data_IF_595579695268
#
_entry.id   IF_595579695268
#
_cell.length_a   1.000
_cell.length_b   1.000
_cell.length_c   1.000
_cell.angle_alpha   90.00
_cell.angle_beta   90.00
_cell.angle_gamma   90.00
#
_symmetry.space_group_name_H-M   'P 1'
#
loop_
_entity.id
_entity.type
_entity.pdbx_description
1 polymer ?
#
# COMPACT_ATOMS: atom_id res chain seq x y z
N UNK A 1 -6.47 -45.79 15.87
CA UNK A 1 -5.35 -44.83 14.68
C UNK A 1 -4.93 -43.58 15.31
N UNK A 2 -3.51 -44.13 16.18
CA UNK A 2 -2.70 -43.41 16.82
C UNK A 2 -2.14 -42.12 16.29
N UNK A 3 -2.77 -40.55 16.15
CA UNK A 3 -2.29 -39.60 15.51
C UNK A 3 -1.44 -39.24 16.39
N UNK A 4 -0.14 -39.31 15.53
CA UNK A 4 1.31 -39.25 16.06
C UNK A 4 1.30 -37.55 16.20
N UNK A 5 0.98 -36.83 16.95
CA UNK A 5 0.74 -35.56 17.35
C UNK A 5 1.91 -34.86 17.40
N UNK A 6 2.81 -34.25 16.08
CA UNK A 6 4.36 -34.64 15.79
C UNK A 6 4.73 -33.21 16.79
N UNK A 7 5.42 -33.17 17.68
CA UNK A 7 5.60 -32.38 18.49
C UNK A 7 6.50 -30.90 18.18
N UNK A 8 6.49 -29.74 18.22
CA UNK A 8 7.19 -28.45 17.72
C UNK A 8 8.85 -28.52 18.02
N UNK A 9 9.28 -28.37 17.04
CA UNK A 9 10.68 -28.35 17.38
C UNK A 9 11.18 -27.12 17.34
N UNK A 10 12.71 -27.04 17.46
CA UNK A 10 13.36 -25.41 17.66
C UNK A 10 13.34 -25.19 15.20
N UNK A 11 13.55 -26.26 14.86
CA UNK A 11 13.16 -25.78 13.31
C UNK A 11 12.52 -25.64 12.79
N UNK A 12 10.75 -26.21 13.36
CA UNK A 12 9.65 -25.43 13.11
C UNK A 12 9.69 -24.39 13.78
N UNK A 13 9.98 -23.47 14.37
CA UNK A 13 9.39 -22.63 15.04
C UNK A 13 10.79 -21.11 14.36
N UNK A 14 12.15 -21.79 13.83
CA UNK A 14 12.94 -20.94 12.83
C UNK A 14 12.12 -20.77 11.52
N UNK A 15 11.45 -21.78 10.80
CA UNK A 15 10.77 -21.49 9.66
C UNK A 15 9.46 -20.80 9.42
N UNK A 16 8.58 -20.90 10.93
CA UNK A 16 7.75 -20.23 11.02
C UNK A 16 8.27 -18.49 11.29
N UNK A 17 8.95 -18.41 12.11
CA UNK A 17 9.77 -17.34 11.84
C UNK A 17 9.96 -16.60 10.73
N UNK A 18 11.25 -17.21 9.87
CA UNK A 18 11.31 -17.23 8.58
C UNK A 18 10.15 -16.74 7.38
N UNK A 19 9.30 -16.80 7.46
CA UNK A 19 8.05 -17.06 7.16
C UNK A 19 7.27 -15.51 7.19
N UNK A 20 6.94 -15.29 8.69
CA UNK A 20 6.77 -14.02 9.21
C UNK A 20 7.45 -13.57 8.46
N UNK A 21 9.10 -13.08 8.76
CA UNK A 21 9.71 -11.87 8.36
C UNK A 21 9.65 -12.09 7.03
N UNK A 22 9.75 -12.30 6.84
CA UNK A 22 9.57 -12.54 4.81
C UNK A 22 7.77 -12.22 4.20
N UNK A 23 7.03 -12.47 5.12
CA UNK A 23 5.80 -11.90 4.28
C UNK A 23 5.69 -10.66 5.40
N UNK A 24 5.99 -10.14 6.34
CA UNK A 24 6.58 -8.85 6.39
C UNK A 24 7.39 -7.53 5.28
N UNK A 25 8.65 -8.10 4.78
CA UNK A 25 9.58 -7.52 3.92
C UNK A 25 8.23 -7.48 2.89
N UNK A 26 7.89 -8.55 2.33
CA UNK A 26 7.19 -8.31 1.00
C UNK A 26 5.68 -7.41 1.10
N UNK A 27 5.14 -7.15 2.37
CA UNK A 27 4.62 -6.11 2.61
C UNK A 27 4.79 -5.06 2.74
N UNK A 28 6.34 -4.65 3.35
CA UNK A 28 6.60 -3.14 2.99
C UNK A 28 7.10 -3.07 1.66
N UNK A 29 7.64 -3.80 0.86
CA UNK A 29 8.15 -3.78 -0.53
C UNK A 29 6.24 -3.04 -1.12
N UNK A 30 5.37 -4.25 -0.77
CA UNK A 30 4.08 -3.74 -1.82
C UNK A 30 3.63 -2.11 -1.16
N UNK A 31 4.09 -1.75 -0.22
CA UNK A 31 3.53 -0.56 0.68
C UNK A 31 4.39 0.51 -0.06
N UNK A 32 5.84 0.46 -0.14
CA UNK A 32 6.24 1.17 -0.86
C UNK A 32 6.09 1.21 -2.50
N UNK A 33 5.71 0.31 -3.22
CA UNK A 33 5.59 0.11 -4.74
C UNK A 33 4.07 1.33 -4.53
N UNK A 34 3.01 1.32 -3.96
CA UNK A 34 2.17 1.74 -3.46
C UNK A 34 2.11 3.17 -3.34
N UNK A 35 2.84 3.22 -2.62
CA UNK A 35 2.85 4.78 -1.93
C UNK A 35 4.34 5.23 -3.36
N UNK A 36 4.89 5.24 -3.94
CA UNK A 36 5.84 5.25 -5.35
C UNK A 36 4.66 5.85 -6.46
N UNK A 37 3.45 5.07 -6.72
CA UNK A 37 2.83 5.42 -7.85
C UNK A 37 1.07 5.92 -7.45
N UNK A 38 1.05 6.22 -5.86
CA UNK A 38 -0.29 6.96 -6.02
C UNK A 38 -0.68 8.47 -6.35
N UNK A 39 0.98 9.12 -6.72
CA UNK A 39 0.64 10.07 -7.26
C UNK A 39 1.83 10.82 -8.13
N UNK A 40 1.68 10.80 -8.96
CA UNK A 40 2.14 11.42 -9.83
C UNK A 40 2.05 12.64 -10.92
N UNK A 41 2.94 13.43 -11.17
CA UNK A 41 2.77 15.13 -11.70
C UNK A 41 4.16 15.10 -12.80
N UNK A 42 3.74 15.26 -13.93
CA UNK A 42 4.92 16.00 -14.98
C UNK A 42 4.03 15.72 -16.53
N UNK A 43 5.27 16.08 -17.32
CA UNK A 43 5.34 15.75 -18.69
C UNK A 43 5.14 14.47 -18.43
N UNK A 44 4.23 14.11 -19.94
CA UNK A 44 3.88 12.41 -20.42
C UNK A 44 5.67 11.95 -20.45
N UNK A 45 6.35 12.29 -20.80
CA UNK A 45 7.70 11.60 -21.12
C UNK A 45 8.35 11.66 -19.56
N UNK A 46 8.06 12.37 -18.92
CA UNK A 46 8.83 12.63 -17.57
C UNK A 46 7.95 11.53 -16.00
N UNK A 47 6.95 10.96 -16.44
CA UNK A 47 6.28 10.49 -15.66
C UNK A 47 7.26 8.92 -14.80
N UNK A 48 7.67 8.75 -15.82
CA UNK A 48 8.52 6.97 -15.80
C UNK A 48 9.82 8.17 -14.52
N UNK A 49 10.47 8.70 -15.06
CA UNK A 49 11.39 9.55 -13.82
C UNK A 49 11.03 9.56 -12.59
N UNK A 50 9.62 10.61 -12.24
CA UNK A 50 9.29 10.69 -11.23
C UNK A 50 8.87 9.79 -10.48
N UNK A 51 8.11 8.48 -10.96
CA UNK A 51 7.86 7.08 -10.53
C UNK A 51 9.46 6.48 -9.78
N UNK A 52 10.64 6.40 -10.65
CA UNK A 52 11.24 5.65 -10.10
C UNK A 52 11.95 7.20 -9.17
N UNK A 53 12.24 8.26 -8.64
CA UNK A 53 12.26 9.10 -7.76
C UNK A 53 11.63 8.77 -6.30
N UNK A 54 9.93 8.85 -6.87
CA UNK A 54 9.03 8.44 -5.84
C UNK A 54 9.30 7.04 -4.99
N UNK A 55 10.08 6.44 -5.69
CA UNK A 55 10.20 4.98 -5.11
C UNK A 55 11.48 4.88 -4.42
N UNK A 56 12.41 5.61 -4.70
CA UNK A 56 13.50 5.92 -4.03
C UNK A 56 13.32 6.18 -3.01
N UNK A 57 12.37 8.21 -2.79
CA UNK A 57 12.12 8.51 -1.57
C UNK A 57 11.95 7.30 -0.50
N UNK A 58 11.00 6.62 -0.71
CA UNK A 58 10.93 5.13 0.12
C UNK A 58 11.21 4.18 0.06
N UNK A 59 12.52 4.15 -0.05
CA UNK A 59 13.18 2.56 -0.21
C UNK A 59 13.70 2.71 1.18
N UNK A 60 14.71 4.13 1.92
CA UNK A 60 15.10 3.64 2.93
C UNK A 60 14.41 3.57 4.43
N UNK A 61 12.80 3.86 3.77
CA UNK A 61 11.56 4.59 4.99
C UNK A 61 11.75 2.96 5.90
N UNK A 62 11.48 3.25 7.20
CA UNK A 62 10.87 2.15 7.68
C UNK A 62 9.47 1.93 7.53
N UNK A 63 8.90 0.66 8.33
CA UNK A 63 6.97 0.27 8.03
C UNK A 63 6.41 1.54 8.73
N UNK A 64 6.87 1.67 9.96
CA UNK A 64 6.37 2.70 10.36
C UNK A 64 5.82 3.99 10.06
N UNK A 65 7.15 4.52 9.24
CA UNK A 65 7.69 5.68 8.53
C UNK A 65 6.25 5.25 6.98
N UNK A 66 6.38 3.80 6.37
CA UNK A 66 5.56 3.70 5.20
C UNK A 66 3.80 4.20 5.87
N UNK A 67 3.97 3.45 6.63
CA UNK A 67 2.42 3.72 7.46
C UNK A 67 1.76 5.10 7.69
N UNK A 68 2.67 5.75 8.21
CA UNK A 68 2.08 7.56 8.38
C UNK A 68 2.32 7.75 6.86
N UNK A 69 2.69 7.75 6.10
CA UNK A 69 2.41 8.33 5.09
C UNK A 69 1.30 7.60 4.04
N UNK A 70 1.12 6.52 4.10
CA UNK A 70 0.20 5.57 3.62
C UNK A 70 -1.08 6.35 4.15
N UNK A 71 -1.30 6.85 5.62
CA UNK A 71 -2.75 7.48 5.94
C UNK A 71 -2.54 9.26 5.91
N UNK A 72 -1.34 9.72 5.52
CA UNK A 72 -1.29 11.11 5.19
C UNK A 72 -1.65 11.85 3.85
N UNK A 73 -1.68 10.65 2.86
CA UNK A 73 -1.89 10.62 1.27
C UNK A 73 -2.40 9.58 0.81
N UNK A 74 -2.66 8.66 0.88
CA UNK A 74 -3.39 7.81 0.31
C UNK A 74 -4.60 6.82 0.71
N UNK A 75 -4.79 7.32 2.07
CA UNK A 75 -5.89 6.34 2.82
C UNK A 75 -6.67 7.82 3.71
N UNK A 76 -7.62 8.84 3.10
CA UNK A 76 -8.19 9.86 3.50
C UNK A 76 -9.05 9.85 4.18
N UNK A 77 -9.68 10.78 5.14
CA UNK A 77 -11.16 10.53 5.39
C UNK A 77 -11.63 11.06 4.16
N UNK A 78 -13.52 10.60 4.12
CA UNK A 78 -14.28 10.86 3.43
C UNK A 78 -14.59 12.88 3.09
N UNK A 79 -14.65 12.92 2.19
CA UNK A 79 -14.98 14.59 1.65
C UNK A 79 -13.36 15.28 2.04
N UNK A 80 -11.93 14.81 2.09
CA UNK A 80 -10.64 14.89 1.90
C UNK A 80 -10.93 15.94 0.66
N UNK A 81 -10.63 17.38 0.40
CA UNK A 81 -10.35 18.11 -0.69
C UNK A 81 -8.45 18.36 -0.63
N UNK A 82 -7.65 18.07 -1.32
CA UNK A 82 -6.62 18.82 -1.35
C UNK A 82 -6.72 19.74 -2.71
N UNK A 83 -5.58 20.91 -2.61
CA UNK A 83 -5.36 21.78 -3.63
C UNK A 83 -4.70 20.55 -4.90
N UNK A 84 -4.99 20.80 -6.30
CA UNK A 84 -4.54 20.21 -7.14
C UNK A 84 -3.22 20.45 -7.03
N UNK A 85 -2.07 19.84 -7.67
CA UNK A 85 -0.73 19.67 -7.61
C UNK A 85 0.18 21.13 -8.25
N UNK A 86 -1.19 21.75 -9.25
CA UNK A 86 -0.90 22.95 -9.97
C UNK A 86 -0.57 24.09 -9.11
N UNK A 87 -0.79 24.23 -7.89
CA UNK A 87 -0.20 25.59 -7.46
C UNK A 87 0.74 25.86 -7.22
N UNK A 88 2.42 25.31 -8.23
CA UNK A 88 3.72 25.60 -8.25
C UNK A 88 4.23 25.05 -8.94
N UNK A 89 3.50 24.14 -10.13
CA UNK A 89 4.41 23.93 -11.15
C UNK A 89 4.45 25.35 -11.89
N UNK A 90 5.98 25.38 -12.06
CA UNK A 90 6.68 26.03 -13.17
C UNK A 90 5.81 26.04 -14.81
N UNK A 91 5.38 27.05 -15.69
CA UNK A 91 5.22 26.77 -16.62
C UNK A 91 6.03 25.94 -17.69
N UNK A 92 5.87 25.12 -18.13
CA UNK A 92 6.80 24.32 -18.90
C UNK A 92 6.22 23.95 -19.70
N UNK A 93 6.62 24.23 -21.28
CA UNK A 93 6.39 24.09 -22.60
C UNK A 93 6.21 22.46 -22.59
N UNK A 94 4.72 22.42 -22.94
CA UNK A 94 3.94 21.54 -23.26
C UNK A 94 2.63 20.95 -21.84
N UNK A 95 1.99 19.39 -22.75
CA UNK A 95 1.48 19.49 -21.68
C UNK A 95 1.80 18.50 -20.52
N UNK A 96 1.29 19.01 -18.94
CA UNK A 96 1.41 18.30 -17.70
C UNK A 96 0.48 17.80 -17.62
N UNK A 97 0.41 16.49 -17.04
CA UNK A 97 -0.51 15.64 -16.16
C UNK A 97 -0.23 15.58 -14.86
N UNK A 98 -1.37 15.58 -13.73
CA UNK A 98 -1.20 15.12 -12.14
C UNK A 98 -2.61 14.35 -12.31
N UNK A 99 -1.62 13.09 -11.16
CA UNK A 99 -2.44 11.71 -11.41
C UNK A 99 -2.29 11.74 -9.63
N UNK A 100 -3.50 11.88 -9.07
CA UNK A 100 -3.89 11.38 -7.76
C UNK A 100 -4.60 10.09 -7.07
N UNK A 101 -4.21 8.98 -7.07
CA UNK A 101 -5.36 7.82 -6.49
C UNK A 101 -4.89 7.95 -5.03
N UNK A 102 -6.81 7.76 -4.61
CA UNK A 102 -6.68 7.95 -2.94
C UNK A 102 -8.13 6.56 -2.76
N UNK A 103 -7.74 6.64 -1.28
CA UNK A 103 -9.05 5.53 -1.12
C UNK A 103 -9.51 6.60 0.25
N UNK A 104 -10.75 6.67 -0.28
CA UNK A 104 -11.44 7.31 0.93
C UNK A 104 -12.43 6.34 1.98
N UNK A 105 -12.43 7.04 3.12
CA UNK A 105 -13.18 5.99 4.21
C UNK A 105 -13.55 6.98 5.30
N UNK A 106 -14.91 6.48 5.76
CA UNK A 106 -15.19 6.76 6.42
C UNK A 106 -14.78 6.88 8.35
N UNK A 107 -14.63 8.07 8.89
CA UNK A 107 -13.26 8.11 10.07
C UNK A 107 -13.33 6.69 10.76
N UNK A 108 -14.82 5.88 10.98
CA UNK A 108 -14.46 4.45 11.74
C UNK A 108 -13.73 3.53 10.90
N UNK A 109 -13.88 2.95 9.78
CA UNK A 109 -13.59 2.34 8.95
C UNK A 109 -11.70 3.04 8.80
N UNK A 110 -11.70 4.16 8.43
CA UNK A 110 -10.28 4.88 8.73
C UNK A 110 -9.45 4.27 10.06
N UNK A 111 -9.65 4.65 11.18
CA UNK A 111 -9.42 3.89 12.33
C UNK A 111 -9.09 2.63 12.15
N UNK A 112 -9.81 2.18 11.91
CA UNK A 112 -10.28 0.39 12.49
C UNK A 112 -8.88 0.02 11.02
N UNK A 113 -8.56 0.06 10.13
CA UNK A 113 -7.65 0.02 9.39
C UNK A 113 -6.29 0.64 9.78
N UNK A 114 -6.15 1.41 9.79
CA UNK A 114 -4.99 2.61 10.44
C UNK A 114 -4.82 1.39 11.68
N UNK A 115 -5.20 1.26 12.77
CA UNK A 115 -5.09 0.20 13.51
C UNK A 115 -4.30 -1.50 13.39
N UNK A 116 -5.13 -2.10 12.38
CA UNK A 116 -4.34 -3.25 12.39
C UNK A 116 -3.22 -3.01 11.26
N UNK A 117 -2.84 -2.01 10.64
CA UNK A 117 -1.77 -1.77 9.57
C UNK A 117 -0.76 -1.03 11.27
N UNK A 118 -0.89 -0.51 11.92
CA UNK A 118 -0.01 -0.25 13.30
C UNK A 118 0.47 -1.11 13.94
N UNK A 119 -0.77 -2.40 14.08
CA UNK A 119 -0.01 -3.71 14.36
C UNK A 119 0.57 -4.52 13.96
N UNK A 120 0.78 -4.19 12.68
CA UNK A 120 1.98 -4.96 11.84
C UNK A 120 3.48 -4.32 12.00
N UNK A 121 3.37 -3.17 12.70
CA UNK A 121 4.75 -2.54 13.07
C UNK A 121 5.20 -3.11 14.45
N UNK A 122 4.08 -2.84 15.27
CA UNK A 122 4.76 -3.82 16.36
C UNK A 122 4.93 -5.11 16.50
N UNK A 123 4.25 -5.47 15.57
CA UNK A 123 4.83 -7.47 15.32
C UNK A 123 6.05 -7.29 14.82
N UNK A 124 5.90 -6.54 13.85
CA UNK A 124 7.73 -7.06 12.90
C UNK A 124 8.64 -6.37 14.10
N UNK A 125 8.56 -5.42 15.44
CA UNK A 125 9.00 -5.31 16.35
C UNK A 125 9.23 -6.19 17.35
N UNK A 126 8.10 -7.19 17.68
CA UNK A 126 7.91 -8.20 18.74
C UNK A 126 9.31 -9.16 17.82
N UNK A 127 8.59 -9.82 16.60
CA UNK A 127 9.52 -10.98 15.83
C UNK A 127 11.19 -10.66 15.76
N UNK A 128 11.15 -9.13 15.29
CA UNK A 128 13.19 -9.05 15.30
C UNK A 128 13.75 -9.02 16.51
N UNK A 129 13.27 -8.24 17.50
CA UNK A 129 13.85 -7.57 18.41
C UNK A 129 13.37 -8.48 19.99
N UNK A 130 12.29 -9.32 20.12
CA UNK A 130 11.94 -9.47 21.56
C UNK A 130 11.20 -11.34 21.39
N UNK A 131 11.57 -11.71 19.99
CA UNK A 131 11.00 -13.01 20.00
C UNK A 131 11.34 -14.34 20.63
N UNK A 132 12.67 -14.55 21.06
CA UNK A 132 13.67 -15.29 21.88
C UNK A 132 12.95 -15.34 23.35
N UNK A 133 12.94 -13.74 23.99
CA UNK A 133 12.50 -13.75 25.25
C UNK A 133 10.87 -14.07 25.51
N UNK A 134 10.09 -14.01 24.60
CA UNK A 134 8.62 -14.53 24.88
C UNK A 134 8.64 -16.04 24.90
N UNK A 135 9.29 -16.55 24.40
CA UNK A 135 9.51 -18.22 24.38
C UNK A 135 10.55 -19.24 25.02
N UNK A 136 10.37 -20.30 25.66
CA UNK A 136 11.47 -20.86 25.89
C UNK A 136 11.49 -22.13 24.85
N UNK A 137 12.61 -21.95 24.21
CA UNK A 137 12.52 -22.53 22.43
C UNK A 137 13.70 -24.01 23.08
N UNK A 138 13.62 -24.11 24.42
CA UNK A 138 14.47 -25.01 25.04
C UNK A 138 13.56 -25.84 25.20
N UNK A 139 12.36 -26.03 25.18
CA UNK A 139 11.27 -26.84 25.85
C UNK A 139 10.40 -26.96 24.36
N UNK A 140 9.89 -28.16 24.38
CA UNK A 140 8.79 -28.86 23.25
C UNK A 140 7.18 -27.97 23.85
N UNK A 141 6.99 -27.81 24.79
CA UNK A 141 5.97 -27.01 24.93
C UNK A 141 6.03 -25.50 24.58
N UNK A 142 7.52 -25.15 24.84
CA UNK A 142 7.82 -23.18 24.46
C UNK A 142 8.11 -23.54 23.04
N UNK A 143 8.16 -24.59 22.17
CA UNK A 143 8.61 -24.62 20.75
C UNK A 143 6.85 -24.34 19.99
N UNK A 144 5.69 -25.30 20.76
CA UNK A 144 4.64 -25.56 20.26
C UNK A 144 3.66 -24.27 20.49
N UNK A 145 4.25 -23.38 21.74
CA UNK A 145 3.65 -21.95 21.93
C UNK A 145 3.80 -21.29 20.59
N UNK A 146 5.37 -21.14 20.58
CA UNK A 146 5.82 -20.28 19.36
C UNK A 146 5.80 -20.70 18.15
N UNK A 147 5.44 -21.58 18.06
CA UNK A 147 4.65 -22.49 16.27
C UNK A 147 3.02 -21.88 16.13
N UNK A 148 2.25 -21.81 17.58
CA UNK A 148 0.96 -20.94 17.31
C UNK A 148 1.16 -19.87 17.01
N UNK A 149 1.88 -19.01 18.12
CA UNK A 149 1.78 -17.68 17.92
C UNK A 149 2.59 -16.99 16.65
N UNK A 150 3.38 -17.93 15.65
CA UNK A 150 4.33 -17.26 14.52
C UNK A 150 3.07 -17.54 13.18
N UNK A 151 2.48 -18.91 13.65
CA UNK A 151 0.97 -19.11 12.70
C UNK A 151 -0.14 -18.12 12.57
N UNK A 152 -0.55 -18.13 13.80
CA UNK A 152 -1.77 -16.44 14.17
C UNK A 152 -1.01 -15.63 13.82
N UNK A 153 0.14 -14.78 13.54
CA UNK A 153 1.02 -13.70 13.25
C UNK A 153 1.09 -13.74 11.53
N UNK A 154 1.65 -15.09 11.18
CA UNK A 154 1.54 -15.18 9.56
C UNK A 154 0.19 -15.21 8.94
N UNK A 155 -0.95 -15.24 9.60
CA UNK A 155 -2.13 -14.81 8.97
C UNK A 155 -2.81 -13.72 8.80
N UNK A 156 -2.59 -12.68 10.14
CA UNK A 156 -2.73 -11.64 9.87
C UNK A 156 -2.08 -11.02 8.83
N UNK A 157 -0.66 -11.02 9.02
CA UNK A 157 0.40 -10.43 7.89
C UNK A 157 -0.16 -10.75 6.40
N UNK A 158 -0.32 -12.17 6.24
CA UNK A 158 -1.13 -12.30 4.88
C UNK A 158 -2.68 -11.58 4.69
N UNK A 159 -3.54 -11.82 5.48
CA UNK A 159 -4.72 -10.63 5.16
C UNK A 159 -4.38 -9.34 5.01
N UNK A 160 -3.45 -8.28 5.87
CA UNK A 160 -3.08 -7.20 5.52
C UNK A 160 -2.33 -7.14 4.05
N UNK A 161 -1.60 -8.14 3.59
CA UNK A 161 -0.95 -8.22 2.32
C UNK A 161 -2.22 -8.50 1.17
N UNK A 162 -2.79 -9.24 1.63
CA UNK A 162 -4.40 -9.21 0.71
C UNK A 162 -4.68 -7.43 0.40
N UNK A 163 -5.29 -7.35 1.71
CA UNK A 163 -5.94 -6.02 1.39
C UNK A 163 -4.90 -4.55 0.52
N UNK A 164 -3.23 -4.63 0.73
CA UNK A 164 -2.59 -3.84 -0.27
C UNK A 164 -2.51 -4.23 -1.94
N UNK A 165 -2.91 -5.44 -1.80
CA UNK A 165 -2.78 -6.09 -3.42
C UNK A 165 -4.21 -5.99 -3.86
N UNK A 166 -5.32 -5.61 -3.55
CA UNK A 166 -6.73 -5.45 -3.60
C UNK A 166 -6.62 -3.89 -4.28
N UNK A 167 -6.35 -2.87 -3.32
CA UNK A 167 -5.83 -1.73 -3.28
C UNK A 167 -4.76 -1.02 -4.58
N UNK A 168 -3.89 -2.24 -4.54
CA UNK A 168 -2.78 -1.59 -6.00
C UNK A 168 -3.80 -2.40 -7.62
N UNK A 169 -4.29 -3.18 -6.87
CA UNK A 169 -5.26 -3.82 -8.57
C UNK A 169 -6.11 -2.79 -8.51
N UNK A 170 -7.33 -2.01 -7.85
CA UNK A 170 -7.90 -0.62 -8.11
C UNK A 170 -7.49 0.15 -8.75
N UNK A 171 -6.16 0.78 -8.29
CA UNK A 171 -4.71 1.75 -8.59
C UNK A 171 -4.90 1.27 -10.22
N UNK A 172 -4.01 -0.03 -10.39
CA UNK A 172 -3.84 -0.22 -11.73
C UNK A 172 -4.92 0.13 -12.72
N UNK A 173 -6.08 -0.91 -12.35
CA UNK A 173 -7.31 -0.49 -13.15
C UNK A 173 -8.04 0.88 -13.23
N UNK A 174 -7.86 1.88 -12.23
CA UNK A 174 -8.58 2.98 -12.96
C UNK A 174 -6.91 4.01 -13.71
N UNK A 175 -5.53 3.15 -13.65
CA UNK A 175 -4.98 3.87 -14.48
C UNK A 175 -4.89 3.82 -15.98
N UNK A 176 -5.80 2.09 -15.93
CA UNK A 176 -5.67 1.71 -17.15
C UNK A 176 -7.20 2.39 -17.82
N UNK A 177 -8.06 3.08 -17.16
CA UNK A 177 -9.10 3.60 -17.58
C UNK A 177 -8.85 5.20 -17.95
N UNK A 178 -7.98 5.65 -17.47
CA UNK A 178 -7.45 7.06 -17.30
C UNK A 178 -6.63 7.13 -18.47
N UNK A 179 -6.25 5.89 -18.94
CA UNK A 179 -5.13 5.79 -19.77
C UNK A 179 -6.17 5.59 -21.59
N UNK A 180 -7.02 4.43 -21.45
CA UNK A 180 -8.01 4.57 -22.47
C UNK A 180 -8.60 6.24 -22.57
N UNK A 181 -9.50 6.53 -21.71
CA UNK A 181 -9.70 7.81 -21.61
C UNK A 181 -9.09 9.04 -22.72
N UNK A 182 -7.44 9.32 -21.83
CA UNK A 182 -6.69 10.53 -22.79
C UNK A 182 -6.45 9.91 -24.20
N UNK A 183 -6.82 8.69 -24.81
CA UNK A 183 -7.03 8.54 -26.49
C UNK A 183 -8.08 8.49 -26.54
N UNK A 184 -9.09 9.32 -26.34
CA UNK A 184 -10.35 9.51 -27.15
C UNK A 184 -10.78 10.86 -27.40
N UNK A 185 -11.52 11.34 -28.38
CA UNK A 185 -11.77 12.80 -28.98
C UNK A 185 -12.36 13.83 -28.22
N UNK A 186 -12.86 12.96 -27.09
CA UNK A 186 -13.20 13.98 -25.98
C UNK A 186 -12.17 14.27 -25.31
N UNK A 187 -11.39 13.59 -24.79
CA UNK A 187 -10.00 14.21 -24.19
C UNK A 187 -9.38 15.59 -25.05
N UNK A 188 -9.03 14.80 -26.18
CA UNK A 188 -8.52 15.79 -27.19
C UNK A 188 -9.52 17.38 -26.88
N UNK A 189 -10.65 16.94 -27.04
CA UNK A 189 -11.75 18.24 -26.55
C UNK A 189 -11.32 19.32 -25.51
N UNK A 190 -11.52 18.74 -24.54
CA UNK A 190 -11.10 18.85 -23.28
C UNK A 190 -9.71 19.61 -23.02
N UNK A 191 -8.99 18.98 -23.73
CA UNK A 191 -7.47 19.57 -23.80
C UNK A 191 -7.56 21.20 -24.64
N UNK A 192 -8.05 20.73 -25.84
CA UNK A 192 -7.86 22.49 -26.68
C UNK A 192 -8.57 23.26 -26.61
N UNK A 193 -10.06 22.72 -26.17
CA UNK A 193 -11.43 23.97 -25.63
C UNK A 193 -11.08 23.88 -24.56
N UNK A 194 -10.29 23.71 -23.84
CA UNK A 194 -10.29 24.04 -22.17
C UNK A 194 -11.77 22.72 -21.60
N UNK A 195 -12.02 23.20 -20.30
CA UNK A 195 -13.06 22.63 -19.47
C UNK A 195 -14.38 23.55 -19.66
N UNK A 196 -15.71 23.04 -19.84
CA UNK A 196 -16.82 23.46 -20.06
C UNK A 196 -17.00 24.71 -18.66
N UNK A 197 -17.29 25.68 -18.64
CA UNK A 197 -17.33 26.66 -17.67
C UNK A 197 -17.99 26.76 -16.40
N UNK A 198 -19.16 25.24 -16.81
CA UNK A 198 -20.07 24.87 -15.62
C UNK A 198 -19.69 23.39 -14.82
N UNK A 199 -18.06 23.03 -15.35
CA UNK A 199 -17.21 22.04 -14.14
C UNK A 199 -18.40 20.52 -14.46
N UNK A 200 -19.41 20.51 -15.70
CA UNK A 200 -19.96 19.44 -15.55
C UNK A 200 -19.22 18.23 -16.48
N UNK A 201 -18.29 17.75 -16.18
CA UNK A 201 -17.76 16.20 -16.98
C UNK A 201 -18.73 15.38 -16.50
N UNK A 202 -19.52 14.76 -17.57
CA UNK A 202 -20.56 13.36 -17.27
C UNK A 202 -19.58 12.67 -17.96
N UNK A 203 -18.97 11.04 -16.79
CA UNK A 203 -18.03 10.07 -16.95
C UNK A 203 -19.19 8.68 -17.43
N UNK A 204 -20.40 9.37 -17.32
CA UNK A 204 -21.07 8.31 -17.82
C UNK A 204 -21.16 7.84 -19.29
N UNK A 205 -20.82 9.07 -20.36
CA UNK A 205 -21.10 8.93 -21.93
C UNK A 205 -20.45 8.80 -22.54
N UNK A 206 -18.83 8.22 -21.49
CA UNK A 206 -17.78 7.80 -21.98
C UNK A 206 -17.34 6.50 -21.65
N UNK A 207 -18.22 5.79 -22.29
CA UNK A 207 -18.31 3.79 -21.92
C UNK A 207 -18.71 3.75 -23.75
#
# INVERSE_FOLDING_TARGET
MTTSTSTATPLDVERWLGRCLLGLQRYEHLLKQLLANHELAGSADGLEAQRAANFHKFSDKTLGTLVKSLFESYVVPEGFERALLSDGAQPVDGITMAVSYRVEMPPARRAEVRAGIEELVLMRNELVHHFVELFDLSSPVGCEAAVRHLEHSYQRIEGRRQDLLAWSKSMTEAGALMAAFAQTDTFHDVIVNGIAPDGSFDWADAG
#
